data_IF_276413036788
#
_entry.id   IF_276413036788
#
_cell.length_a   1.000
_cell.length_b   1.000
_cell.length_c   1.000
_cell.angle_alpha   90.00
_cell.angle_beta   90.00
_cell.angle_gamma   90.00
#
_symmetry.space_group_name_H-M   'P 1'
#
loop_
_entity.id
_entity.type
_entity.pdbx_description
1 polymer ?
#
# COMPACT_ATOMS: atom_id res chain seq x y z
N UNK A 1 -86.64 -14.60 6.98
CA UNK A 1 -85.59 -14.23 6.35
C UNK A 1 -84.39 -13.84 6.58
N UNK A 2 -83.66 -15.05 7.16
CA UNK A 2 -82.93 -15.95 6.32
C UNK A 2 -81.18 -15.45 5.94
N UNK A 3 -80.56 -16.11 6.72
CA UNK A 3 -79.48 -16.00 6.55
C UNK A 3 -78.37 -17.15 5.93
N UNK A 4 -78.07 -17.23 4.76
CA UNK A 4 -76.67 -18.76 4.39
C UNK A 4 -75.74 -17.77 3.38
N UNK A 5 -75.20 -18.65 3.75
CA UNK A 5 -73.43 -18.31 3.61
C UNK A 5 -72.89 -18.19 2.07
N UNK A 6 -71.49 -17.52 1.20
CA UNK A 6 -70.85 -18.25 0.68
C UNK A 6 -70.60 -18.81 -0.43
N UNK A 7 -69.25 -17.89 -1.33
CA UNK A 7 -68.61 -18.78 -2.58
C UNK A 7 -68.18 -18.25 -3.75
N UNK A 8 -67.29 -17.55 -3.52
CA UNK A 8 -65.60 -18.21 -4.01
C UNK A 8 -65.62 -18.07 -5.46
N UNK A 9 -64.58 -17.16 -5.89
CA UNK A 9 -64.07 -16.57 -7.19
C UNK A 9 -62.87 -16.82 -6.78
N UNK A 10 -61.58 -17.35 -6.96
CA UNK A 10 -60.67 -17.29 -6.57
C UNK A 10 -59.50 -16.81 -8.09
N UNK A 11 -58.94 -15.67 -7.87
CA UNK A 11 -58.33 -15.02 -8.84
C UNK A 11 -56.59 -15.81 -8.73
N UNK A 12 -56.32 -16.14 -9.76
CA UNK A 12 -54.92 -17.08 -9.54
C UNK A 12 -54.08 -15.94 -9.43
N UNK A 13 -53.28 -16.41 -8.64
CA UNK A 13 -52.47 -15.54 -8.19
C UNK A 13 -51.10 -16.54 -8.35
N UNK A 14 -50.55 -15.31 -9.62
CA UNK A 14 -49.14 -15.82 -10.41
C UNK A 14 -48.26 -15.91 -9.32
N UNK A 15 -48.35 -17.63 -8.86
CA UNK A 15 -46.46 -17.69 -8.23
C UNK A 15 -45.12 -17.03 -9.04
N UNK A 16 -44.74 -15.91 -8.46
CA UNK A 16 -43.27 -15.49 -8.72
C UNK A 16 -42.74 -16.98 -8.17
N UNK A 17 -41.67 -17.97 -8.55
CA UNK A 17 -41.05 -18.38 -7.92
C UNK A 17 -40.24 -17.69 -7.57
N UNK A 18 -39.61 -17.96 -6.15
CA UNK A 18 -38.31 -17.57 -5.73
C UNK A 18 -37.37 -17.40 -6.27
N UNK A 19 -36.18 -16.37 -6.79
CA UNK A 19 -34.97 -16.64 -7.35
C UNK A 19 -34.45 -16.93 -6.62
N UNK A 20 -34.34 -17.53 -5.50
CA UNK A 20 -33.89 -18.15 -4.31
C UNK A 20 -34.05 -19.87 -4.74
N UNK A 21 -34.76 -20.27 -5.19
CA UNK A 21 -34.85 -22.01 -5.15
C UNK A 21 -34.20 -22.15 -6.97
N UNK A 22 -34.27 -21.18 -7.96
CA UNK A 22 -33.54 -21.69 -9.05
C UNK A 22 -32.44 -21.84 -8.69
N UNK A 23 -31.74 -20.68 -8.47
CA UNK A 23 -30.06 -20.73 -8.14
C UNK A 23 -29.58 -22.21 -7.15
N UNK A 24 -30.44 -22.23 -6.00
CA UNK A 24 -30.12 -23.70 -5.42
C UNK A 24 -30.29 -25.01 -6.62
N UNK A 25 -31.44 -24.83 -7.02
CA UNK A 25 -31.44 -25.97 -8.05
C UNK A 25 -29.92 -26.08 -9.24
N UNK A 26 -29.78 -24.93 -9.22
CA UNK A 26 -28.27 -24.84 -10.80
C UNK A 26 -27.30 -25.34 -9.56
N UNK A 27 -26.83 -24.40 -8.69
CA UNK A 27 -25.70 -25.10 -7.56
C UNK A 27 -25.85 -26.73 -8.05
N UNK A 28 -26.65 -26.82 -7.33
CA UNK A 28 -27.03 -28.60 -6.95
C UNK A 28 -26.66 -29.57 -8.21
N UNK A 29 -27.44 -28.84 -9.64
CA UNK A 29 -27.23 -29.39 -10.86
C UNK A 29 -25.74 -29.58 -11.62
N UNK A 30 -24.83 -28.38 -10.61
CA UNK A 30 -23.60 -28.50 -11.42
C UNK A 30 -22.69 -29.27 -11.17
N UNK A 31 -23.01 -30.37 -9.91
CA UNK A 31 -22.27 -30.80 -9.09
C UNK A 31 -21.06 -30.74 -8.76
N UNK A 32 -20.67 -28.78 -8.83
CA UNK A 32 -19.33 -28.33 -8.27
C UNK A 32 -18.57 -28.13 -6.65
N UNK A 33 -19.98 -28.14 -5.49
CA UNK A 33 -19.83 -27.92 -4.45
C UNK A 33 -20.32 -29.75 -3.47
N UNK A 34 -19.06 -30.00 -2.81
CA UNK A 34 -19.06 -31.40 -1.99
C UNK A 34 -19.51 -31.10 -0.93
N UNK A 35 -19.16 -30.00 -0.23
CA UNK A 35 -19.61 -29.82 0.96
C UNK A 35 -20.11 -28.09 0.90
N UNK A 36 -21.57 -27.98 2.44
CA UNK A 36 -22.12 -26.88 2.40
C UNK A 36 -21.55 -25.86 2.08
N UNK A 37 -20.21 -25.41 2.61
CA UNK A 37 -19.68 -24.11 2.51
C UNK A 37 -19.24 -23.90 1.06
N UNK A 38 -19.01 -25.01 0.41
CA UNK A 38 -18.88 -24.35 -1.27
C UNK A 38 -20.02 -23.84 -1.72
N UNK A 39 -21.13 -24.94 -1.46
CA UNK A 39 -22.42 -24.47 -1.71
C UNK A 39 -22.75 -23.41 -1.66
N UNK A 40 -22.62 -22.89 -0.68
CA UNK A 40 -22.68 -21.37 -0.59
C UNK A 40 -22.15 -20.34 -1.23
N UNK A 41 -20.77 -20.79 -1.32
CA UNK A 41 -19.61 -19.95 -2.02
C UNK A 41 -20.17 -20.26 -3.65
N UNK A 42 -20.80 -21.08 -4.24
CA UNK A 42 -20.62 -21.01 -5.44
C UNK A 42 -22.10 -20.58 -6.11
N UNK A 43 -23.10 -20.31 -5.04
CA UNK A 43 -24.46 -19.74 -4.82
C UNK A 43 -23.94 -18.10 -5.21
N UNK A 44 -23.14 -17.80 -3.84
CA UNK A 44 -23.03 -16.03 -3.84
C UNK A 44 -22.72 -15.70 -5.10
N UNK A 45 -21.52 -16.62 -5.88
CA UNK A 45 -20.76 -16.38 -7.42
C UNK A 45 -21.61 -16.52 -8.28
N UNK A 46 -22.56 -17.42 -8.34
CA UNK A 46 -24.07 -17.57 -9.39
C UNK A 46 -24.34 -15.85 -9.30
N UNK A 47 -25.15 -15.64 -8.30
CA UNK A 47 -25.68 -14.80 -7.98
C UNK A 47 -25.20 -13.45 -8.54
N UNK A 48 -24.06 -13.27 -8.13
CA UNK A 48 -23.32 -12.35 -8.68
C UNK A 48 -23.04 -12.30 -10.29
N UNK A 49 -23.07 -13.19 -10.57
CA UNK A 49 -22.49 -13.22 -12.25
C UNK A 49 -24.25 -12.61 -12.69
N UNK A 50 -24.81 -13.53 -12.45
CA UNK A 50 -26.43 -13.31 -13.06
C UNK A 50 -26.44 -11.18 -13.02
N UNK A 51 -26.61 -11.21 -11.55
CA UNK A 51 -26.86 -9.62 -11.40
C UNK A 51 -25.98 -8.60 -12.32
N UNK A 52 -24.54 -9.08 -12.70
CA UNK A 52 -23.92 -8.64 -13.78
C UNK A 52 -24.47 -8.24 -15.32
N UNK A 53 -24.99 -9.60 -15.68
CA UNK A 53 -25.51 -9.87 -16.61
C UNK A 53 -27.14 -9.36 -17.06
N UNK A 54 -27.74 -8.98 -15.74
CA UNK A 54 -28.79 -8.25 -15.66
C UNK A 54 -28.66 -6.62 -15.51
N UNK A 55 -27.68 -6.19 -15.45
CA UNK A 55 -27.09 -4.92 -15.34
C UNK A 55 -26.56 -4.58 -17.02
N UNK A 56 -26.46 -5.63 -17.62
CA UNK A 56 -25.99 -5.34 -18.84
C UNK A 56 -24.20 -5.26 -19.09
N UNK A 57 -23.68 -5.20 -18.05
CA UNK A 57 -22.22 -5.25 -18.10
C UNK A 57 -21.75 -6.48 -18.60
N UNK A 58 -22.42 -7.75 -18.37
CA UNK A 58 -21.68 -8.98 -19.56
C UNK A 58 -22.22 -9.45 -19.95
N UNK A 59 -21.67 -9.57 -21.13
CA UNK A 59 -23.01 -9.76 -23.06
C UNK A 59 -22.48 -11.36 -22.86
N UNK A 60 -23.88 -12.30 -22.63
CA UNK A 60 -23.84 -13.51 -22.73
C UNK A 60 -23.55 -13.96 -24.19
N UNK A 61 -22.51 -14.93 -24.01
CA UNK A 61 -22.64 -15.25 -25.46
C UNK A 61 -21.94 -16.91 -25.35
N UNK A 62 -22.03 -17.44 -26.72
CA UNK A 62 -22.28 -19.56 -26.36
C UNK A 62 -20.85 -19.76 -26.24
N UNK A 63 -20.16 -18.71 -25.43
CA UNK A 63 -18.74 -19.01 -24.68
C UNK A 63 -18.79 -18.66 -23.74
N UNK A 64 -19.51 -18.95 -22.72
CA UNK A 64 -19.48 -18.32 -21.52
C UNK A 64 -17.77 -17.83 -20.90
N UNK A 65 -17.08 -19.24 -20.78
CA UNK A 65 -15.60 -19.14 -20.45
C UNK A 65 -14.78 -17.87 -21.15
N UNK A 66 -14.79 -17.77 -22.19
CA UNK A 66 -14.65 -16.40 -22.55
C UNK A 66 -15.37 -15.18 -22.65
N UNK A 67 -16.28 -15.27 -22.31
CA UNK A 67 -16.87 -14.04 -21.64
C UNK A 67 -16.37 -13.47 -20.41
N UNK A 68 -16.28 -14.83 -19.09
CA UNK A 68 -15.55 -14.87 -17.97
C UNK A 68 -14.12 -14.13 -18.09
N UNK A 69 -13.37 -14.66 -18.78
CA UNK A 69 -11.88 -14.17 -18.78
C UNK A 69 -11.95 -12.47 -19.51
N UNK A 70 -12.57 -12.45 -20.75
CA UNK A 70 -12.46 -11.19 -20.82
C UNK A 70 -13.11 -10.27 -20.07
N UNK A 71 -13.88 -10.80 -18.58
CA UNK A 71 -14.31 -9.70 -17.66
C UNK A 71 -13.22 -9.86 -16.21
N UNK A 72 -12.70 -10.80 -16.47
CA UNK A 72 -11.29 -10.90 -15.34
C UNK A 72 -10.46 -9.97 -16.44
N UNK A 73 -10.06 -9.90 -17.09
CA UNK A 73 -9.10 -8.87 -18.11
C UNK A 73 -9.61 -7.44 -17.74
N UNK A 74 -11.06 -7.31 -18.14
CA UNK A 74 -11.51 -5.80 -17.60
C UNK A 74 -11.24 -5.61 -16.08
N UNK A 75 -11.39 -6.21 -15.56
CA UNK A 75 -11.26 -6.13 -13.82
C UNK A 75 -9.94 -5.68 -13.85
N UNK A 76 -8.85 -6.70 -14.30
CA UNK A 76 -7.17 -6.41 -14.12
C UNK A 76 -6.83 -5.13 -14.45
N UNK A 77 -7.46 -4.71 -15.90
CA UNK A 77 -8.00 -3.41 -16.06
C UNK A 77 -7.85 -2.42 -15.33
N UNK A 78 -8.74 -2.58 -14.86
CA UNK A 78 -9.30 -1.40 -13.68
C UNK A 78 -8.49 -1.57 -12.04
N UNK A 79 -7.79 -2.55 -11.60
CA UNK A 79 -7.21 -2.42 -10.79
C UNK A 79 -6.01 -2.24 -10.90
N UNK A 80 -5.79 -2.29 -12.02
CA UNK A 80 -3.78 -2.11 -12.99
C UNK A 80 -3.50 -0.69 -12.98
N UNK A 81 -4.98 0.23 -13.41
CA UNK A 81 -5.05 1.70 -13.74
C UNK A 81 -4.87 2.13 -12.25
N UNK A 82 -5.70 1.30 -11.13
CA UNK A 82 -6.04 2.17 -9.81
C UNK A 82 -4.98 1.99 -9.52
N UNK A 83 -3.96 0.88 -8.97
CA UNK A 83 -2.73 0.92 -8.64
C UNK A 83 -1.43 1.39 -9.33
N UNK A 84 -1.78 1.90 -10.69
CA UNK A 84 -0.25 2.57 -11.55
C UNK A 84 -0.46 3.83 -10.84
N UNK A 85 -2.12 4.55 -10.56
CA UNK A 85 -2.43 5.43 -10.26
C UNK A 85 -1.45 5.59 -8.85
N UNK A 86 -1.94 5.12 -8.26
CA UNK A 86 -1.15 4.94 -6.57
C UNK A 86 0.06 4.89 -6.54
N UNK A 87 0.95 4.00 -7.18
CA UNK A 87 2.48 3.52 -7.28
C UNK A 87 3.02 4.64 -7.78
N UNK A 88 2.74 5.50 -8.87
CA UNK A 88 3.46 6.37 -9.49
C UNK A 88 2.81 7.93 -8.91
N UNK A 89 2.07 7.97 -7.92
CA UNK A 89 1.67 9.34 -6.94
C UNK A 89 3.57 9.89 -6.61
N UNK A 90 3.93 11.04 -6.73
CA UNK A 90 4.95 11.72 -6.30
C UNK A 90 5.19 11.41 -4.89
N UNK A 91 4.28 11.74 -3.70
CA UNK A 91 4.40 11.67 -2.62
C UNK A 91 4.91 9.53 -2.40
N UNK A 92 3.82 8.80 -3.34
CA UNK A 92 4.45 7.91 -3.08
C UNK A 92 6.05 7.18 -3.14
N UNK A 93 6.12 7.64 -4.42
CA UNK A 93 7.41 7.32 -4.99
C UNK A 93 8.44 7.96 -4.44
N UNK A 94 8.74 8.67 -3.87
CA UNK A 94 9.35 9.46 -2.92
C UNK A 94 9.73 8.84 -1.66
N UNK A 95 8.49 8.37 -0.95
CA UNK A 95 8.74 7.05 0.43
C UNK A 95 9.68 5.89 -0.18
N UNK A 96 8.91 5.65 -0.91
CA UNK A 96 8.96 3.80 -1.86
C UNK A 96 10.90 4.30 -1.80
N UNK A 97 11.30 5.48 -2.58
CA UNK A 97 12.59 5.17 -3.42
C UNK A 97 13.70 5.56 -1.70
N UNK A 98 13.18 6.03 -0.74
CA UNK A 98 14.31 6.09 0.29
C UNK A 98 14.33 4.89 1.04
N UNK A 99 13.34 4.15 1.26
CA UNK A 99 12.93 2.56 1.59
C UNK A 99 13.40 1.89 0.52
N UNK A 100 13.04 1.82 -0.56
CA UNK A 100 14.12 0.75 -1.47
C UNK A 100 15.49 0.95 -1.53
N UNK A 101 15.93 2.39 -1.39
CA UNK A 101 17.64 2.41 -1.29
C UNK A 101 17.95 2.27 0.08
N UNK A 102 17.16 2.14 1.10
CA UNK A 102 17.83 1.78 2.31
C UNK A 102 18.20 0.18 2.58
N UNK A 103 17.28 -0.56 1.88
CA UNK A 103 16.50 -1.63 2.06
C UNK A 103 17.53 -2.24 1.17
N UNK A 104 18.13 -1.79 -0.08
CA UNK A 104 19.22 -2.25 -1.00
C UNK A 104 20.88 -2.01 -0.71
N UNK A 105 21.14 -0.56 0.47
CA UNK A 105 22.01 -0.35 1.27
C UNK A 105 21.83 -1.66 2.59
N UNK A 106 21.03 -1.90 3.23
CA UNK A 106 21.29 -3.10 4.01
C UNK A 106 21.69 -4.57 3.62
N UNK A 107 20.59 -5.01 2.76
CA UNK A 107 20.49 -6.27 1.81
C UNK A 107 21.69 -6.69 1.38
N UNK A 108 22.75 -5.37 0.80
CA UNK A 108 24.10 -5.43 0.13
C UNK A 108 24.97 -5.68 0.60
N UNK A 109 25.21 -5.09 2.35
CA UNK A 109 26.47 -4.59 3.45
C UNK A 109 26.12 -6.36 3.86
N UNK A 110 27.55 -6.77 4.36
CA UNK A 110 27.40 -7.67 5.33
C UNK A 110 27.45 -7.08 6.82
N UNK A 111 26.33 -6.93 7.08
CA UNK A 111 26.56 -6.45 8.80
C UNK A 111 26.76 -7.17 10.15
N UNK A 112 27.48 -7.04 10.70
CA UNK A 112 28.24 -8.21 11.35
C UNK A 112 28.79 -7.08 13.28
N UNK A 113 29.33 -7.89 13.56
CA UNK A 113 29.77 -6.93 15.27
C UNK A 113 30.64 -5.88 14.42
N UNK A 114 31.62 -5.76 13.79
CA UNK A 114 32.29 -4.71 12.79
C UNK A 114 31.77 -3.83 12.52
N UNK A 115 30.15 -3.52 11.74
CA UNK A 115 29.77 -2.95 10.95
C UNK A 115 28.29 -2.82 11.43
N UNK A 116 28.21 -1.55 11.74
CA UNK A 116 26.69 -1.00 12.15
C UNK A 116 26.06 -0.05 11.30
N UNK A 117 24.70 -0.22 10.54
CA UNK A 117 24.01 0.88 9.99
C UNK A 117 22.91 1.57 11.15
N UNK A 118 23.31 2.86 11.25
CA UNK A 118 22.17 3.44 12.17
C UNK A 118 21.26 4.34 11.46
N UNK A 119 19.92 4.45 11.23
CA UNK A 119 19.32 5.26 10.65
C UNK A 119 19.08 6.61 11.41
N UNK A 120 18.39 7.56 10.60
CA UNK A 120 17.78 8.88 11.68
C UNK A 120 17.15 8.97 10.63
N UNK A 121 15.58 9.38 10.51
CA UNK A 121 14.54 9.97 10.40
C UNK A 121 14.43 11.61 10.63
N UNK A 122 14.98 12.04 9.71
CA UNK A 122 14.60 13.72 9.73
C UNK A 122 14.79 14.15 7.99
N UNK A 123 13.58 15.17 8.15
CA UNK A 123 14.09 16.12 7.26
C UNK A 123 15.51 17.14 6.50
N UNK A 124 14.94 17.27 5.17
CA UNK A 124 15.82 18.28 5.42
C UNK A 124 15.87 19.96 6.43
N UNK A 125 14.59 20.41 6.01
CA UNK A 125 13.86 21.16 6.82
C UNK A 125 14.42 21.88 8.24
N UNK A 126 14.08 20.14 9.21
CA UNK A 126 14.20 20.14 10.36
C UNK A 126 15.63 19.78 11.17
N UNK A 127 16.72 20.09 9.78
CA UNK A 127 18.06 19.71 10.17
C UNK A 127 18.37 21.37 9.98
N UNK A 128 18.20 21.80 8.93
CA UNK A 128 18.61 23.16 8.53
C UNK A 128 18.00 24.13 9.82
N UNK A 129 16.85 23.76 10.38
CA UNK A 129 16.22 24.37 11.22
C UNK A 129 17.06 24.30 12.52
N UNK A 130 17.29 23.20 12.95
CA UNK A 130 18.39 22.37 13.87
C UNK A 130 19.59 23.41 14.00
N UNK A 131 20.39 23.88 12.76
CA UNK A 131 21.43 24.18 12.68
C UNK A 131 21.35 25.66 12.89
N UNK A 132 20.43 26.43 12.37
CA UNK A 132 19.78 27.49 12.61
C UNK A 132 19.33 28.15 14.25
N UNK A 133 19.24 26.82 15.15
CA UNK A 133 18.45 27.09 16.58
C UNK A 133 19.91 27.03 17.61
N UNK A 134 20.74 26.77 16.57
CA UNK A 134 21.97 26.72 17.19
C UNK A 134 22.99 27.84 17.10
N UNK A 135 23.30 28.51 18.31
CA UNK A 135 24.14 29.80 18.35
C UNK A 135 25.73 29.41 17.22
N UNK A 136 26.14 27.68 17.53
CA UNK A 136 27.21 27.31 16.71
C UNK A 136 26.85 26.01 16.36
N UNK A 137 27.74 25.26 15.58
CA UNK A 137 27.38 24.33 14.68
C UNK A 137 27.01 22.57 15.50
N UNK A 138 28.36 23.27 16.67
CA UNK A 138 28.56 22.18 17.66
C UNK A 138 27.56 22.01 18.64
N UNK A 139 26.77 22.95 19.04
CA UNK A 139 25.47 22.87 19.90
C UNK A 139 24.18 22.21 18.85
N UNK A 140 24.68 21.87 18.11
CA UNK A 140 23.58 21.40 17.02
C UNK A 140 22.82 20.08 17.71
N UNK A 141 21.63 19.25 17.20
CA UNK A 141 21.04 18.30 18.09
C UNK A 141 21.98 17.22 16.91
N UNK A 142 22.43 17.72 15.65
CA UNK A 142 23.15 17.02 14.70
C UNK A 142 24.13 16.18 15.56
N UNK A 143 24.98 17.71 15.87
CA UNK A 143 26.33 17.41 15.99
C UNK A 143 26.78 16.79 17.59
N UNK A 144 25.55 16.52 18.60
CA UNK A 144 25.46 15.71 19.44
C UNK A 144 25.15 14.35 19.18
N UNK A 145 24.45 14.00 17.96
CA UNK A 145 24.19 12.74 18.08
C UNK A 145 25.99 11.96 16.88
N UNK A 146 25.92 12.29 15.97
CA UNK A 146 27.06 12.30 15.70
C UNK A 146 28.12 12.29 16.11
N UNK A 147 28.88 13.57 16.95
CA UNK A 147 30.11 13.39 17.30
C UNK A 147 30.44 13.22 19.08
N UNK A 148 29.12 14.27 19.91
CA UNK A 148 29.28 14.00 21.54
C UNK A 148 28.84 12.25 21.41
N UNK A 149 27.77 11.00 21.34
CA UNK A 149 27.56 10.35 21.71
C UNK A 149 28.07 8.96 21.28
N UNK A 150 28.75 9.44 20.55
CA UNK A 150 29.87 8.27 19.86
C UNK A 150 31.02 8.64 19.47
N UNK A 151 31.31 9.74 19.04
CA UNK A 151 33.26 10.06 18.92
C UNK A 151 33.43 10.44 20.56
N UNK A 152 32.59 11.15 20.83
CA UNK A 152 32.94 12.08 21.87
C UNK A 152 32.81 11.04 23.66
N UNK A 153 32.32 9.62 23.47
CA UNK A 153 31.80 9.16 24.66
C UNK A 153 33.08 7.91 24.45
N UNK A 154 33.42 7.57 25.48
CA UNK A 154 34.50 6.63 25.84
C UNK A 154 33.34 5.18 25.64
N UNK A 155 33.95 4.48 24.47
CA UNK A 155 33.31 3.25 24.39
C UNK A 155 32.01 3.32 23.07
N UNK A 156 31.99 4.37 22.72
CA UNK A 156 30.97 4.88 21.57
C UNK A 156 31.41 4.10 20.47
N UNK A 157 30.70 3.77 19.25
CA UNK A 157 30.98 3.85 18.17
C UNK A 157 31.21 4.53 17.13
N UNK A 158 32.22 5.37 16.88
CA UNK A 158 32.57 6.81 15.75
C UNK A 158 31.89 6.07 14.40
N UNK A 159 31.15 7.04 13.65
CA UNK A 159 30.65 7.18 12.26
C UNK A 159 32.20 6.75 11.50
N UNK A 160 31.79 6.09 10.58
CA UNK A 160 32.90 5.48 8.94
C UNK A 160 32.31 6.42 8.00
N UNK A 161 31.16 6.83 8.14
CA UNK A 161 30.40 7.49 6.95
C UNK A 161 29.19 8.27 7.25
N UNK A 162 28.67 9.23 6.79
CA UNK A 162 27.24 9.85 6.82
C UNK A 162 26.64 9.97 5.70
N UNK A 163 25.72 8.77 5.54
CA UNK A 163 24.51 9.21 3.89
C UNK A 163 23.50 9.80 4.36
N UNK A 164 23.59 10.82 2.90
CA UNK A 164 22.48 11.47 3.28
C UNK A 164 21.34 11.36 2.22
N UNK A 165 20.30 10.82 2.22
CA UNK A 165 19.03 10.72 1.47
C UNK A 165 18.62 12.19 1.28
N UNK A 166 19.24 13.38 0.25
CA UNK A 166 18.85 14.58 -0.17
C UNK A 166 19.41 15.22 -1.29
N UNK A 167 18.34 15.45 -1.99
CA UNK A 167 18.65 16.45 -3.52
C UNK A 167 18.96 17.66 -3.21
N UNK A 168 20.40 18.03 -3.46
CA UNK A 168 20.90 19.20 -3.23
C UNK A 168 20.95 19.86 -4.61
N UNK A 169 20.31 21.34 -4.17
CA UNK A 169 20.28 22.12 -5.35
C UNK A 169 21.37 23.58 -4.72
N UNK A 170 21.49 24.71 -6.35
CA UNK A 170 22.63 25.49 -6.24
C UNK A 170 21.64 26.64 -4.87
N UNK A 171 20.64 26.78 -4.01
CA UNK A 171 19.45 27.61 -4.14
C UNK A 171 20.51 27.69 -2.36
N UNK A 172 20.06 28.71 -1.68
CA UNK A 172 21.44 29.44 -0.46
C UNK A 172 21.21 28.67 0.56
N UNK A 173 20.07 28.20 0.64
CA UNK A 173 19.11 27.29 2.02
C UNK A 173 20.04 25.38 1.95
N UNK A 174 20.41 25.20 0.79
CA UNK A 174 20.86 23.78 0.57
C UNK A 174 22.51 23.83 0.76
N UNK A 175 22.87 24.76 0.11
CA UNK A 175 24.23 25.27 0.43
C UNK A 175 24.96 25.83 1.85
N UNK A 176 23.90 26.34 2.22
CA UNK A 176 23.95 26.54 4.24
C UNK A 176 23.89 25.23 4.83
N UNK A 177 23.08 24.38 4.36
CA UNK A 177 23.04 23.00 4.79
C UNK A 177 24.05 21.91 4.61
N UNK A 178 24.75 22.07 3.32
CA UNK A 178 25.91 21.09 3.04
C UNK A 178 27.44 22.04 3.69
N UNK A 179 27.40 23.51 4.25
CA UNK A 179 28.17 24.15 4.57
C UNK A 179 28.16 23.63 6.10
N UNK A 180 27.39 23.68 7.04
CA UNK A 180 27.12 23.17 8.23
C UNK A 180 27.25 21.35 8.70
N UNK A 181 26.72 20.65 7.33
CA UNK A 181 26.89 19.63 7.75
C UNK A 181 28.39 18.93 7.25
N UNK A 182 29.21 20.01 6.40
CA UNK A 182 30.58 19.33 6.39
C UNK A 182 31.11 20.45 7.20
N UNK A 183 30.86 20.66 8.72
CA UNK A 183 31.43 21.32 9.54
C UNK A 183 31.80 20.01 10.69
N UNK A 184 29.89 19.49 10.68
CA UNK A 184 30.27 18.38 11.84
C UNK A 184 30.64 16.84 10.98
N UNK A 185 31.27 16.75 9.66
CA UNK A 185 31.33 15.84 8.81
C UNK A 185 33.09 15.60 9.57
N UNK A 186 33.59 17.30 9.02
CA UNK A 186 35.28 17.59 9.80
C UNK A 186 35.62 17.53 11.07
N UNK A 187 34.29 17.86 11.91
CA UNK A 187 34.55 17.13 13.28
C UNK A 187 34.26 15.59 14.14
N UNK A 188 33.76 15.08 13.33
CA UNK A 188 33.77 13.39 13.66
C UNK A 188 34.46 12.64 12.59
N UNK A 189 35.36 13.26 11.47
CA UNK A 189 35.85 12.65 10.81
C UNK A 189 35.22 11.62 9.93
N UNK A 190 34.37 11.80 9.60
CA UNK A 190 33.02 11.27 8.97
C UNK A 190 32.37 11.97 7.67
N UNK A 191 32.85 11.25 6.43
CA UNK A 191 32.90 12.35 5.10
C UNK A 191 31.02 12.01 5.34
N UNK A 192 30.51 13.08 4.44
CA UNK A 192 29.20 13.47 4.34
C UNK A 192 29.41 12.73 2.61
N UNK A 193 28.22 12.01 2.31
CA UNK A 193 27.85 11.34 1.04
C UNK A 193 26.77 11.57 0.68
#
# INVERSE_FOLDING_TARGET
MAAILNEATAAGAATSAPEADLLDRIVEQSKVAKSGAEHARARDLIAELVSQVMEGTVVVSDNLAATIDARVAELDRLISAQLSAVMHAPEFQRLESGWTGLNYLVRNTATGPNLKVKMLNATRRELVKDFQSAIEFDQSTMFRKVYEEEFGTFGGAPFGALIGDFEITRQPEDMYFIEQMSHVAAAAHAPFI
#
